data_IF_903557735822
#
_entry.id   IF_903557735822
#
_cell.length_a   1.000
_cell.length_b   1.000
_cell.length_c   1.000
_cell.angle_alpha   90.00
_cell.angle_beta   90.00
_cell.angle_gamma   90.00
#
_symmetry.space_group_name_H-M   'P 1'
#
loop_
_entity.id
_entity.type
_entity.pdbx_description
1 polymer ?
#
# COMPACT_ATOMS: atom_id res chain seq x y z
N UNK A 1 5.21 1.55 -12.00
CA UNK A 1 6.60 1.78 -11.87
C UNK A 1 6.92 -0.10 -11.75
N UNK A 2 6.09 -0.91 -12.70
CA UNK A 2 5.56 -2.44 -11.72
C UNK A 2 7.08 -2.77 -13.26
N UNK A 3 7.87 -3.91 -12.53
CA UNK A 3 8.71 -4.49 -13.55
C UNK A 3 8.27 -5.61 -14.03
N UNK A 4 8.32 -5.84 -15.77
CA UNK A 4 7.64 -6.97 -16.36
C UNK A 4 8.90 -8.25 -16.86
N UNK A 5 7.87 -9.19 -16.67
CA UNK A 5 8.51 -10.54 -17.09
C UNK A 5 10.13 -10.46 -17.25
N UNK A 6 11.37 -10.67 -17.43
CA UNK A 6 12.82 -10.66 -18.01
C UNK A 6 12.86 -9.36 -18.00
N UNK A 7 12.99 -8.63 -17.41
CA UNK A 7 13.68 -7.06 -17.52
C UNK A 7 14.58 -7.28 -15.92
N UNK A 8 14.29 -8.54 -14.99
CA UNK A 8 15.42 -9.02 -14.13
C UNK A 8 15.72 -10.45 -14.48
N UNK A 9 16.80 -10.29 -14.12
CA UNK A 9 17.27 -12.06 -14.63
C UNK A 9 16.86 -13.19 -13.79
N UNK A 10 16.78 -14.22 -13.72
CA UNK A 10 15.90 -15.19 -12.93
C UNK A 10 16.10 -15.31 -11.87
N UNK A 11 17.71 -15.56 -11.61
CA UNK A 11 18.80 -15.42 -9.91
C UNK A 11 18.61 -14.58 -9.26
N UNK A 12 18.34 -13.29 -9.79
CA UNK A 12 17.96 -11.90 -8.81
C UNK A 12 16.63 -11.51 -8.57
N UNK A 13 16.05 -11.92 -9.64
CA UNK A 13 14.68 -11.84 -9.52
C UNK A 13 13.87 -13.34 -8.39
N UNK A 14 14.49 -13.84 -8.57
CA UNK A 14 14.34 -15.50 -7.27
C UNK A 14 15.20 -15.01 -6.03
N UNK A 15 16.03 -14.62 -5.51
CA UNK A 15 16.10 -13.46 -4.75
C UNK A 15 15.62 -12.57 -3.94
N UNK A 16 14.82 -11.67 -5.50
CA UNK A 16 13.84 -10.59 -4.37
C UNK A 16 12.66 -11.48 -3.95
N UNK A 17 12.37 -12.90 -4.25
CA UNK A 17 11.39 -13.70 -4.07
C UNK A 17 10.94 -14.03 -2.40
N UNK A 18 12.56 -14.59 -2.37
CA UNK A 18 13.07 -14.82 -1.16
C UNK A 18 12.83 -13.64 0.21
N UNK A 19 13.01 -12.27 -0.74
CA UNK A 19 13.05 -11.03 0.39
C UNK A 19 11.89 -11.04 0.43
N UNK A 20 10.95 -10.47 -0.28
CA UNK A 20 9.92 -10.70 -0.92
C UNK A 20 8.47 -11.36 0.46
N UNK A 21 8.96 -12.62 0.23
CA UNK A 21 8.62 -13.67 1.15
C UNK A 21 8.69 -13.35 2.70
N UNK A 22 10.08 -13.60 3.04
CA UNK A 22 10.60 -13.03 3.85
C UNK A 22 9.81 -11.92 4.64
N UNK A 23 9.84 -11.03 3.97
CA UNK A 23 9.08 -9.55 3.88
C UNK A 23 7.79 -10.14 4.90
N UNK A 24 6.72 -10.58 3.95
CA UNK A 24 5.14 -10.51 4.40
C UNK A 24 5.21 -11.83 5.21
N UNK A 25 6.31 -12.73 5.22
CA UNK A 25 5.56 -13.53 6.99
C UNK A 25 6.57 -12.91 8.03
N UNK A 26 7.13 -12.07 8.28
CA UNK A 26 7.36 -10.89 8.96
C UNK A 26 6.36 -9.65 9.24
N UNK A 27 5.73 -9.11 7.95
CA UNK A 27 4.61 -8.44 7.96
C UNK A 27 3.24 -9.06 8.38
N UNK A 28 2.66 -10.60 7.72
CA UNK A 28 2.35 -11.43 8.64
C UNK A 28 1.93 -11.60 9.75
N UNK A 29 3.07 -11.42 10.97
CA UNK A 29 3.37 -11.65 12.21
C UNK A 29 3.36 -10.18 12.96
N UNK A 30 3.63 -8.98 12.26
CA UNK A 30 3.49 -7.66 12.36
C UNK A 30 1.70 -7.56 12.88
N UNK A 31 1.55 -7.64 11.40
CA UNK A 31 -0.33 -7.19 11.01
C UNK A 31 -0.95 -7.62 12.56
N UNK A 32 -0.89 -8.85 12.86
CA UNK A 32 -1.77 -9.24 13.71
C UNK A 32 -1.17 -8.65 15.56
N UNK A 33 -0.44 -7.36 15.18
CA UNK A 33 -0.34 -6.50 16.33
C UNK A 33 -1.13 -5.15 16.12
N UNK A 34 -1.12 -4.91 14.79
CA UNK A 34 -1.50 -3.81 13.87
C UNK A 34 -3.11 -3.79 14.26
N UNK A 35 -3.69 -4.46 13.58
CA UNK A 35 -5.56 -5.14 13.51
C UNK A 35 -5.86 -5.70 14.89
N UNK A 36 -7.35 -5.08 15.05
CA UNK A 36 -7.97 -5.38 16.03
C UNK A 36 -9.46 -5.65 15.05
N UNK A 37 -10.76 -5.67 15.81
CA UNK A 37 -12.11 -5.86 15.35
C UNK A 37 -12.09 -4.85 14.51
N UNK A 38 -11.54 -3.82 14.66
CA UNK A 38 -12.06 -2.40 14.06
C UNK A 38 -11.39 -2.05 12.76
N UNK A 39 -10.05 -2.53 12.78
CA UNK A 39 -9.15 -1.85 11.42
C UNK A 39 -8.77 -3.12 10.71
N UNK A 40 -9.21 -4.42 10.85
CA UNK A 40 -8.97 -5.54 10.08
C UNK A 40 -10.36 -5.20 8.62
N UNK A 41 -10.87 -4.92 8.38
CA UNK A 41 -12.30 -4.32 7.88
C UNK A 41 -11.05 -3.69 6.88
N UNK A 42 -10.59 -2.27 7.53
CA UNK A 42 -10.12 -0.77 7.16
C UNK A 42 -8.55 -1.62 6.36
N UNK A 43 -8.04 -2.66 6.82
CA UNK A 43 -6.95 -3.37 6.12
C UNK A 43 -7.30 -3.53 4.19
N UNK A 44 -8.58 -4.56 4.24
CA UNK A 44 -8.74 -4.63 2.87
C UNK A 44 -9.72 -3.41 2.17
N UNK A 45 -10.20 -2.74 2.91
CA UNK A 45 -10.32 -1.52 2.26
C UNK A 45 -9.36 -0.15 1.65
N UNK A 46 -8.35 -0.49 2.75
CA UNK A 46 -7.01 0.79 2.24
C UNK A 46 -6.82 -0.25 1.26
N UNK A 47 -6.49 -1.75 1.09
CA UNK A 47 -6.07 -2.25 -0.38
C UNK A 47 -6.95 -1.70 -1.51
N UNK A 48 -7.84 -1.85 -1.50
CA UNK A 48 -8.72 -1.78 -2.37
C UNK A 48 -8.94 -0.17 -2.59
N UNK A 49 -8.34 0.71 -1.84
CA UNK A 49 -8.35 1.98 -1.97
C UNK A 49 -6.82 2.56 -3.16
N UNK A 50 -6.23 1.75 -2.86
CA UNK A 50 -4.93 2.09 -3.03
C UNK A 50 -4.94 1.21 -4.64
N UNK A 51 -5.16 -0.23 -4.75
CA UNK A 51 -6.15 -0.61 -5.98
C UNK A 51 -5.88 0.35 -6.64
N UNK A 52 -7.68 0.86 -6.27
CA UNK A 52 -8.08 1.93 -7.17
C UNK A 52 -7.27 3.35 -7.94
N UNK A 53 -6.53 3.69 -6.93
CA UNK A 53 -5.76 4.94 -7.17
C UNK A 53 -4.33 4.37 -7.82
N UNK A 54 -4.06 2.83 -7.87
CA UNK A 54 -2.86 3.01 -8.78
C UNK A 54 -3.42 2.57 -10.00
N UNK A 55 -4.93 2.90 -10.20
CA UNK A 55 -4.99 2.66 -11.69
C UNK A 55 -5.21 3.95 -12.60
N UNK A 56 -5.34 5.04 -11.78
CA UNK A 56 -5.16 6.20 -12.24
C UNK A 56 -3.86 6.45 -12.57
N UNK A 57 -3.43 6.97 -13.81
CA UNK A 57 -2.39 7.02 -14.31
C UNK A 57 -2.46 8.91 -14.63
N UNK A 58 -1.80 9.58 -13.98
CA UNK A 58 -1.77 11.18 -14.17
C UNK A 58 -0.28 11.65 -15.52
N UNK A 59 -0.86 11.73 -16.03
CA UNK A 59 0.54 13.10 -16.95
C UNK A 59 1.59 13.49 -15.90
N UNK A 60 2.83 13.42 -16.62
CA UNK A 60 3.76 13.74 -15.47
C UNK A 60 4.63 14.46 -15.99
N UNK A 61 5.99 14.31 -17.10
CA UNK A 61 6.91 14.80 -18.06
C UNK A 61 7.13 13.63 -19.00
N UNK A 62 7.33 14.82 -20.23
CA UNK A 62 8.21 13.54 -21.41
C UNK A 62 7.22 13.01 -22.18
N UNK A 63 6.29 12.85 -21.77
CA UNK A 63 5.21 11.79 -22.64
C UNK A 63 4.95 10.34 -21.95
N UNK A 64 5.70 10.53 -20.40
CA UNK A 64 5.17 9.71 -19.35
C UNK A 64 4.47 9.85 -18.12
N UNK A 65 3.52 8.91 -18.47
CA UNK A 65 2.33 9.21 -17.08
C UNK A 65 3.30 8.43 -15.61
N UNK A 66 2.10 8.67 -14.51
CA UNK A 66 2.78 7.52 -13.19
C UNK A 66 1.43 7.93 -12.35
N UNK A 67 1.45 6.79 -11.70
CA UNK A 67 0.60 6.49 -10.69
C UNK A 67 1.01 6.23 -9.14
N UNK A 68 0.06 6.46 -8.11
CA UNK A 68 0.66 6.27 -6.46
C UNK A 68 1.36 4.89 -6.50
N UNK A 69 1.91 4.60 -5.82
CA UNK A 69 2.84 3.13 -5.41
C UNK A 69 1.85 3.00 -4.18
N UNK A 70 2.13 4.30 -3.04
CA UNK A 70 1.26 3.73 -1.67
C UNK A 70 1.47 3.21 -0.35
N UNK A 71 2.55 2.58 -0.92
CA UNK A 71 3.00 2.22 0.62
C UNK A 71 3.04 3.58 1.50
N UNK A 72 3.50 4.96 1.56
CA UNK A 72 3.14 5.81 2.16
C UNK A 72 1.71 5.98 2.83
N UNK A 73 0.12 5.68 2.37
CA UNK A 73 -0.45 5.77 2.80
C UNK A 73 -0.94 5.04 3.68
N UNK A 74 -0.53 3.23 2.96
CA UNK A 74 -0.87 2.38 3.90
C UNK A 74 -0.45 2.08 4.86
N UNK A 75 1.06 2.26 5.44
CA UNK A 75 1.94 2.33 6.24
C UNK A 75 1.49 3.18 7.29
N UNK A 76 0.30 4.53 7.18
CA UNK A 76 0.13 5.99 7.66
C UNK A 76 -1.44 5.39 8.24
N UNK A 77 -1.81 4.47 7.44
CA UNK A 77 -3.32 4.77 8.01
C UNK A 77 -3.72 3.02 8.63
N UNK A 78 -3.03 2.17 8.61
CA UNK A 78 -2.70 0.92 9.13
C UNK A 78 -1.66 0.03 9.48
N UNK A 79 -0.46 1.04 9.26
CA UNK A 79 0.59 0.54 10.17
C UNK A 79 1.60 0.14 8.80
N UNK A 80 3.00 -0.30 9.61
CA UNK A 80 3.86 -0.54 8.35
C UNK A 80 3.88 -2.25 8.05
N UNK A 81 3.35 -3.01 9.12
CA UNK A 81 3.21 -4.73 8.71
C UNK A 81 2.04 -5.09 8.19
N UNK A 82 0.61 -4.33 8.29
CA UNK A 82 0.02 -4.29 7.56
C UNK A 82 -0.21 -3.45 6.26
N UNK A 83 0.41 -2.36 6.06
CA UNK A 83 0.84 -1.63 4.76
C UNK A 83 1.52 -2.49 3.39
N UNK A 84 2.86 -3.03 3.75
CA UNK A 84 3.18 -4.17 3.41
C UNK A 84 2.22 -4.97 2.88
N UNK A 85 1.62 -6.00 3.52
CA UNK A 85 0.73 -6.71 3.51
C UNK A 85 -0.10 -6.03 2.15
N UNK A 86 -0.86 -5.32 2.56
CA UNK A 86 -1.85 -4.05 1.54
C UNK A 86 -0.87 -4.34 0.24
N UNK A 87 0.14 -3.50 0.30
CA UNK A 87 0.42 -3.54 -1.46
C UNK A 87 0.81 -4.70 -1.45
N UNK A 88 1.37 -5.30 -1.28
CA UNK A 88 1.40 -6.48 -1.41
C UNK A 88 0.41 -7.54 -2.23
N UNK A 89 -0.67 -7.80 -0.99
CA UNK A 89 -1.85 -8.06 -1.85
C UNK A 89 -2.21 -7.72 -3.28
N UNK A 90 -2.14 -5.76 -3.25
CA UNK A 90 -2.37 -5.45 -4.41
C UNK A 90 -1.77 -5.59 -5.94
N UNK A 91 -0.14 -5.58 -5.50
CA UNK A 91 0.73 -6.35 -6.76
C UNK A 91 0.23 -7.54 -7.17
N UNK A 92 0.05 -8.76 -6.15
CA UNK A 92 -0.36 -9.94 -6.78
C UNK A 92 -1.24 -9.93 -7.33
N UNK A 93 -2.61 -8.55 -7.47
CA UNK A 93 -3.37 -8.75 -7.65
C UNK A 93 -3.23 -8.26 -8.96
N UNK A 94 -2.85 -7.55 -9.00
CA UNK A 94 -2.59 -6.27 -10.68
C UNK A 94 -1.88 -7.59 -11.43
N UNK A 95 -0.38 -8.62 -11.23
CA UNK A 95 0.21 -9.27 -11.67
C UNK A 95 -0.85 -10.73 -12.53
N UNK A 96 -1.51 -11.05 -11.09
CA UNK A 96 -2.49 -12.62 -11.76
C UNK A 96 -3.85 -12.19 -12.93
N UNK A 97 -4.65 -10.97 -12.20
CA UNK A 97 -5.55 -10.57 -13.21
C UNK A 97 -5.52 -9.74 -14.35
N UNK A 98 -4.92 -8.83 -14.32
CA UNK A 98 -4.52 -7.58 -15.01
C UNK A 98 -3.29 -7.82 -16.14
N UNK A 99 -2.22 -8.74 -15.82
CA UNK A 99 -1.22 -8.83 -16.37
C UNK A 99 -0.04 -7.46 -15.93
N UNK A 100 0.07 -6.66 -14.97
CA UNK A 100 0.35 -5.35 -14.50
C UNK A 100 1.38 -5.63 -13.60
N UNK A 101 2.55 -5.76 -14.63
CA UNK A 101 3.67 -6.21 -13.60
C UNK A 101 3.50 -8.10 -13.88
N UNK A 102 5.25 -7.96 -14.03
CA UNK A 102 6.06 -9.79 -14.10
C UNK A 102 5.36 -10.40 -13.19
N UNK A 103 5.13 -12.04 -12.78
CA UNK A 103 4.90 -12.92 -12.17
C UNK A 103 6.22 -13.40 -12.12
N UNK A 104 6.87 -13.64 -12.67
CA UNK A 104 8.81 -13.88 -12.16
C UNK A 104 9.04 -12.87 -11.31
N UNK A 105 8.63 -11.19 -11.73
CA UNK A 105 9.26 -10.21 -10.93
C UNK A 105 8.22 -9.84 -10.22
N UNK A 106 7.80 -10.80 -9.14
CA UNK A 106 6.45 -10.27 -8.28
C UNK A 106 7.56 -9.95 -7.17
N UNK A 107 8.46 -10.95 -6.82
CA UNK A 107 9.63 -10.50 -5.75
C UNK A 107 10.55 -9.38 -6.22
N UNK A 108 10.86 -8.60 -7.29
CA UNK A 108 11.14 -7.49 -7.27
C UNK A 108 9.96 -6.43 -7.10
N UNK A 109 8.75 -6.53 -7.74
CA UNK A 109 7.65 -5.73 -7.35
C UNK A 109 7.36 -5.21 -6.14
N UNK A 110 7.27 -6.65 -5.49
CA UNK A 110 7.09 -6.56 -3.50
C UNK A 110 8.45 -5.65 -3.04
N UNK A 111 9.44 -6.15 -3.22
CA UNK A 111 10.60 -5.34 -2.51
C UNK A 111 10.89 -4.58 -3.19
N UNK A 112 10.31 -3.47 -3.81
CA UNK A 112 10.56 -2.19 -4.30
C UNK A 112 9.43 -1.30 -3.97
N UNK A 113 8.12 -1.89 -4.61
CA UNK A 113 7.02 -0.96 -4.35
C UNK A 113 5.88 -1.33 -2.76
N UNK A 114 6.40 -2.14 -2.04
CA UNK A 114 5.60 -2.33 -1.03
C UNK A 114 6.43 -2.32 0.09
N UNK A 115 8.04 -3.36 -0.14
CA UNK A 115 9.26 -2.75 1.23
C UNK A 115 9.28 -1.75 1.39
N UNK A 116 10.09 -1.06 0.54
CA UNK A 116 10.90 -0.03 0.18
C UNK A 116 10.29 1.75 0.47
N UNK A 117 8.65 1.78 -0.09
CA UNK A 117 7.86 2.54 0.21
C UNK A 117 7.01 2.69 1.32
N UNK A 118 6.98 1.70 1.91
CA UNK A 118 6.70 1.64 3.06
C UNK A 118 7.13 1.94 4.47
N UNK A 119 8.75 1.29 4.33
CA UNK A 119 9.59 1.50 5.19
C UNK A 119 10.35 2.69 5.44
N UNK A 120 10.70 3.59 4.39
CA UNK A 120 10.90 4.45 4.18
C UNK A 120 9.64 5.73 5.05
N UNK A 121 8.73 5.60 4.32
CA UNK A 121 7.72 6.62 4.65
C UNK A 121 7.18 6.52 5.87
N UNK A 122 7.03 4.72 6.80
CA UNK A 122 7.33 5.13 8.23
C UNK A 122 8.23 5.60 8.78
N UNK A 123 9.39 5.22 8.51
CA UNK A 123 10.66 6.05 9.69
C UNK A 123 11.13 7.26 9.18
N UNK A 124 10.62 7.87 7.85
CA UNK A 124 10.34 9.31 7.73
C UNK A 124 9.15 9.73 8.85
N UNK A 125 7.72 9.53 8.53
CA UNK A 125 7.13 9.88 9.43
C UNK A 125 7.30 9.61 10.91
N UNK A 126 7.89 8.41 11.49
CA UNK A 126 8.19 8.39 13.15
C UNK A 126 9.19 9.49 13.15
N UNK A 127 10.15 9.72 12.43
CA UNK A 127 11.17 10.99 12.46
C UNK A 127 10.29 12.18 12.86
N UNK A 128 9.57 12.93 12.09
CA UNK A 128 8.51 14.11 11.86
C UNK A 128 8.04 13.89 12.79
N UNK A 129 7.13 13.03 13.23
CA UNK A 129 6.41 13.20 14.42
C UNK A 129 6.86 13.32 15.42
N UNK A 130 8.24 12.48 16.00
CA UNK A 130 8.77 13.18 16.99
C UNK A 130 9.14 14.72 17.67
N UNK A 131 9.81 14.79 16.17
CA UNK A 131 10.07 16.38 16.33
C UNK A 131 8.89 17.93 16.58
N UNK A 132 7.62 17.73 15.58
CA UNK A 132 7.01 18.32 15.41
C UNK A 132 5.60 18.71 15.96
N UNK A 133 4.96 19.70 16.69
CA UNK A 133 4.25 19.87 17.53
C UNK A 133 2.90 18.45 17.45
N UNK A 134 2.64 18.10 18.73
CA UNK A 134 1.07 17.00 18.60
C UNK A 134 0.46 17.79 17.87
N UNK A 135 -0.08 17.77 16.97
CA UNK A 135 -1.24 18.15 16.35
C UNK A 135 -1.68 17.35 15.21
N UNK A 136 -2.99 17.41 14.64
CA UNK A 136 -3.53 17.22 13.03
C UNK A 136 -2.77 17.69 11.76
N UNK A 137 -2.32 18.51 12.08
CA UNK A 137 -1.21 19.52 10.92
C UNK A 137 -0.15 18.69 10.96
N UNK A 138 0.54 18.26 11.84
CA UNK A 138 1.39 17.38 12.07
C UNK A 138 1.62 16.33 11.09
N UNK A 139 0.43 15.59 11.62
CA UNK A 139 0.30 14.31 10.50
C UNK A 139 0.47 14.21 9.04
N UNK A 140 -0.32 15.52 8.73
CA UNK A 140 -0.89 15.91 7.21
C UNK A 140 0.64 16.28 6.73
N UNK A 141 1.55 16.90 7.69
CA UNK A 141 2.88 17.33 6.50
C UNK A 141 4.19 16.62 6.70
N UNK A 142 4.19 15.39 8.01
CA UNK A 142 4.52 14.13 7.88
C UNK A 142 4.24 13.54 6.93
N UNK A 143 3.16 12.63 6.61
CA UNK A 143 2.07 12.15 5.55
C UNK A 143 3.23 12.51 4.43
N UNK A 144 2.78 13.92 4.43
CA UNK A 144 3.45 14.06 2.84
C UNK A 144 5.22 14.21 2.71
N UNK A 145 5.34 14.77 3.87
CA UNK A 145 7.05 14.49 3.55
C UNK A 145 7.81 12.91 3.26
N UNK A 146 6.79 12.25 3.86
CA UNK A 146 7.22 10.70 3.87
C UNK A 146 6.76 10.15 2.51
N UNK A 147 5.66 10.54 1.86
CA UNK A 147 5.36 10.07 0.43
C UNK A 147 6.20 10.72 -0.75
N UNK A 148 6.72 12.17 -0.57
CA UNK A 148 7.79 12.57 -1.17
C UNK A 148 8.78 11.46 -1.30
N UNK A 149 9.26 11.31 -0.30
CA UNK A 149 10.95 10.49 -0.11
C UNK A 149 10.70 9.09 -0.21
N UNK A 150 9.53 8.60 -0.03
CA UNK A 150 9.01 7.39 -0.63
C UNK A 150 9.32 6.57 -2.25
N UNK A 151 8.88 7.33 -3.02
CA UNK A 151 8.66 7.31 -4.26
C UNK A 151 10.25 7.37 -4.86
N UNK A 152 10.75 8.29 -4.77
CA UNK A 152 12.04 8.28 -5.19
C UNK A 152 13.28 7.29 -4.85
N UNK A 153 12.85 6.92 -3.53
CA UNK A 153 13.42 5.91 -2.64
C UNK A 153 13.29 4.50 -3.35
N UNK A 154 12.26 4.49 -3.98
CA UNK A 154 11.57 3.35 -4.68
C UNK A 154 12.71 3.15 -5.94
N UNK A 155 12.69 4.21 -6.58
CA UNK A 155 13.56 4.61 -7.92
C UNK A 155 14.99 3.93 -7.76
N UNK A 156 15.48 4.83 -6.97
CA UNK A 156 16.61 4.59 -5.94
C UNK A 156 16.70 2.63 -6.06
N UNK A 157 15.99 1.65 -5.30
CA UNK A 157 16.38 0.32 -5.04
C UNK A 157 15.96 -0.03 -6.00
N UNK A 158 15.49 0.02 -6.89
CA UNK A 158 14.56 -0.17 -8.60
C UNK A 158 16.24 0.02 -9.20
N UNK A 159 16.95 1.02 -9.08
CA UNK A 159 17.89 0.84 -10.24
C UNK A 159 19.03 -0.08 -9.52
N UNK A 160 19.42 -0.29 -8.28
CA UNK A 160 20.22 -0.84 -7.69
C UNK A 160 19.81 -2.49 -7.81
N UNK A 161 18.79 -2.95 -7.91
CA UNK A 161 18.15 -4.08 -8.34
C UNK A 161 18.63 -4.38 -9.99
N UNK A 162 18.15 -3.51 -10.68
CA UNK A 162 18.73 -3.56 -12.18
C UNK A 162 20.25 -3.47 -11.91
N UNK A 163 21.12 -2.94 -11.42
CA UNK A 163 22.65 -3.39 -12.03
C UNK A 163 23.12 -4.34 -11.20
N UNK A 164 22.48 -5.41 -10.32
CA UNK A 164 22.80 -6.45 -10.13
C UNK A 164 22.27 -7.85 -11.12
N UNK A 165 21.04 -7.44 -11.76
CA UNK A 165 20.31 -8.18 -12.12
C UNK A 165 19.54 -7.67 -13.55
N UNK A 166 19.96 -6.55 -14.01
CA UNK A 166 19.25 -6.02 -15.21
C UNK A 166 19.64 -6.71 -16.54
N UNK A 167 18.53 -6.93 -17.32
CA UNK A 167 18.93 -8.09 -18.72
C UNK A 167 19.50 -7.40 -19.66
N UNK A 168 19.54 -6.00 -19.97
CA UNK A 168 19.90 -5.03 -20.85
C UNK A 168 20.89 -4.20 -20.52
N UNK A 169 21.86 -4.11 -21.42
CA UNK A 169 23.04 -2.74 -21.59
C UNK A 169 23.16 -1.33 -21.36
N UNK A 170 21.91 -1.03 -20.86
CA UNK A 170 21.96 0.57 -20.26
C UNK A 170 22.63 0.73 -19.46
N UNK A 171 23.17 1.67 -19.68
CA UNK A 171 23.97 2.03 -18.10
C UNK A 171 23.37 2.56 -17.28
N UNK A 172 24.12 2.61 -15.82
CA UNK A 172 23.36 2.29 -14.84
C UNK A 172 22.52 3.90 -14.30
N UNK A 173 24.05 4.89 -14.75
CA UNK A 173 23.98 6.22 -14.63
C UNK A 173 22.42 6.85 -15.43
N UNK A 174 22.52 5.88 -16.14
CA UNK A 174 21.08 6.70 -17.26
C UNK A 174 19.94 5.79 -16.46
N UNK A 175 19.64 4.74 -16.20
CA UNK A 175 18.62 4.46 -15.35
C UNK A 175 18.26 4.75 -14.89
N UNK A 176 19.37 5.41 -13.57
CA UNK A 176 19.22 6.35 -12.64
C UNK A 176 18.54 7.42 -12.81
N UNK A 177 19.20 8.45 -13.44
CA UNK A 177 18.55 9.66 -14.01
C UNK A 177 17.35 9.50 -14.38
N UNK A 178 16.99 9.00 -15.14
CA UNK A 178 15.47 8.57 -15.78
C UNK A 178 15.08 8.15 -14.77
N UNK A 179 14.98 7.81 -13.72
CA UNK A 179 14.26 6.65 -13.06
C UNK A 179 14.35 7.96 -12.04
N UNK A 180 14.81 7.90 -11.22
CA UNK A 180 15.02 9.01 -10.05
C UNK A 180 14.22 10.54 -10.83
N UNK A 181 14.45 10.94 -11.98
CA UNK A 181 14.34 12.28 -11.88
C UNK A 181 12.45 12.26 -12.39
N UNK A 182 11.65 11.38 -13.30
CA UNK A 182 10.71 11.21 -13.18
C UNK A 182 9.75 10.98 -12.04
N UNK A 183 10.25 9.93 -11.05
CA UNK A 183 9.83 9.25 -9.77
C UNK A 183 10.02 10.36 -8.50
N UNK A 184 10.50 11.43 -8.83
CA UNK A 184 10.71 12.34 -7.93
C UNK A 184 9.18 13.61 -8.45
N UNK A 185 8.53 13.85 -9.08
CA UNK A 185 7.71 13.95 -10.00
C UNK A 185 6.13 13.25 -9.11
N UNK A 186 6.21 11.94 -9.71
CA UNK A 186 5.52 11.09 -9.17
C UNK A 186 5.15 11.20 -7.28
N UNK A 187 6.55 11.53 -6.58
CA UNK A 187 6.15 11.64 -5.29
C UNK A 187 5.86 12.47 -4.74
N UNK A 188 5.55 13.69 -5.91
CA UNK A 188 4.93 14.78 -5.18
C UNK A 188 3.38 14.53 -5.19
N UNK A 189 3.39 13.79 -6.48
CA UNK A 189 1.56 13.45 -6.78
C UNK A 189 1.19 13.10 -5.54
N UNK A 190 1.75 11.58 -5.45
CA UNK A 190 1.36 10.73 -4.41
C UNK A 190 1.67 11.23 -2.97
N UNK A 191 2.34 12.49 -2.78
CA UNK A 191 2.31 12.99 -1.34
C UNK A 191 1.37 13.90 -1.58
N UNK A 192 0.54 14.66 -2.39
CA UNK A 192 -0.70 15.24 -2.16
C UNK A 192 -1.91 14.73 -2.21
N UNK A 193 -1.95 13.37 -2.51
CA UNK A 193 -3.12 12.46 -2.48
C UNK A 193 -3.06 11.67 -1.09
N UNK A 194 -1.84 11.42 -0.65
CA UNK A 194 -1.42 11.13 0.54
C UNK A 194 -1.52 12.16 1.91
N UNK A 195 -1.19 13.09 2.09
CA UNK A 195 -1.30 13.80 2.69
C UNK A 195 -3.49 14.80 2.61
N UNK A 196 -3.85 14.52 1.30
CA UNK A 196 -5.71 14.78 1.42
C UNK A 196 -6.12 13.69 1.73
N UNK A 197 -6.02 12.60 2.03
CA UNK A 197 -6.68 11.10 2.02
C UNK A 197 -6.01 10.89 3.91
N UNK A 198 -5.05 10.73 4.19
CA UNK A 198 -4.61 11.10 5.43
C UNK A 198 -5.05 11.86 6.48
N UNK A 199 -5.05 13.65 5.89
CA UNK A 199 -5.71 14.49 6.42
C UNK A 199 -7.39 14.14 6.42
N UNK A 200 -7.78 14.04 5.71
CA UNK A 200 -9.66 13.66 5.58
C UNK A 200 -10.12 12.97 6.75
N UNK A 201 -8.84 11.35 6.44
CA UNK A 201 -9.48 9.89 7.54
C UNK A 201 -9.50 10.62 9.22
N UNK A 202 -7.89 11.14 9.67
CA UNK A 202 -7.98 11.98 10.85
C UNK A 202 -8.76 13.09 10.81
N UNK A 203 -9.53 13.78 10.36
CA UNK A 203 -10.21 15.05 10.43
C UNK A 203 -11.64 14.49 11.10
N UNK A 204 -12.08 13.15 10.53
CA UNK A 204 -13.19 12.63 10.85
C UNK A 204 -13.04 11.34 11.88
N UNK A 205 -12.42 10.29 11.67
CA UNK A 205 -12.08 9.40 12.84
C UNK A 205 -10.45 9.51 12.65
N UNK A 206 -9.56 10.04 13.87
CA UNK A 206 -8.37 9.63 13.94
C UNK A 206 -7.78 8.49 14.91
N UNK A 207 -9.39 7.77 15.62
CA UNK A 207 -8.62 6.49 16.34
C UNK A 207 -8.62 5.09 15.32
N UNK A 208 -8.81 5.89 14.01
CA UNK A 208 -8.41 4.38 13.18
C UNK A 208 -7.35 4.54 12.52
N UNK A 209 -7.05 6.11 12.70
CA UNK A 209 -5.48 6.22 11.79
C UNK A 209 -4.23 5.27 12.77
N UNK A 210 -3.34 4.49 12.12
CA UNK A 210 -2.59 4.19 12.97
C UNK A 210 -1.44 5.04 13.55
N UNK A 211 -1.10 6.05 11.87
CA UNK A 211 0.02 7.09 12.54
C UNK A 211 -0.85 8.43 13.67
N UNK A 212 -1.82 8.19 13.57
CA UNK A 212 -2.01 9.20 14.67
C UNK A 212 -2.64 8.67 16.53
N UNK A 213 -2.38 7.59 16.56
CA UNK A 213 -2.74 6.68 18.27
C UNK A 213 -1.63 7.26 18.88
N UNK A 214 -0.97 7.99 18.44
CA UNK A 214 -0.74 9.27 19.78
C UNK A 214 -1.09 10.35 19.26
N UNK A 215 -1.81 10.86 19.49
CA UNK A 215 -2.72 12.15 19.34
C UNK A 215 -3.84 11.54 20.34
N UNK A 216 -4.02 10.50 20.47
CA UNK A 216 -5.14 10.50 21.55
C UNK A 216 -4.72 10.77 22.87
N UNK A 217 -5.19 11.25 23.84
CA UNK A 217 -5.61 12.36 24.85
C UNK A 217 -5.43 10.60 25.67
N UNK A 218 -4.24 11.19 26.73
CA UNK A 218 -4.66 10.05 27.86
C UNK A 218 -5.78 10.64 28.70
N UNK A 219 -6.96 10.05 28.83
CA UNK A 219 -8.12 10.27 29.65
C UNK A 219 -7.53 10.68 31.11
N UNK A 220 -7.60 12.06 32.05
CA UNK A 220 -6.91 12.15 33.24
C UNK A 220 -8.36 11.94 34.20
N UNK A 221 -7.85 11.28 34.85
CA UNK A 221 -9.21 11.34 36.15
C UNK A 221 -9.54 12.23 37.01
N UNK A 222 -10.38 13.25 37.64
CA UNK A 222 -9.89 13.90 38.55
C UNK A 222 -10.30 13.35 39.89
N UNK A 223 -9.68 12.86 40.94
CA UNK A 223 -9.44 11.96 42.13
C UNK A 223 -9.27 13.16 43.17
N UNK A 224 -10.00 13.51 44.18
CA UNK A 224 -9.79 14.52 44.99
C UNK A 224 -9.81 16.15 44.95
N UNK A 225 -10.15 16.49 43.62
CA UNK A 225 -9.77 17.75 43.10
C UNK A 225 -8.35 17.76 42.32
N UNK A 226 -7.47 16.61 42.14
CA UNK A 226 -6.40 16.82 41.48
C UNK A 226 -6.42 15.82 39.87
N UNK A 227 -6.03 16.47 38.62
CA UNK A 227 -6.07 15.58 37.66
C UNK A 227 -4.95 14.59 38.18
N UNK A 228 -5.18 13.21 38.18
CA UNK A 228 -4.09 12.15 38.44
C UNK A 228 -4.15 11.49 36.57
N UNK A 229 -3.20 10.94 36.35
CA UNK A 229 -3.04 10.11 34.99
C UNK A 229 -4.12 8.93 34.93
N UNK A 230 -5.09 8.28 34.78
CA UNK A 230 -5.98 7.28 34.40
C UNK A 230 -4.56 5.75 34.60
N UNK A 231 -4.55 5.22 35.85
CA UNK A 231 -3.70 4.26 35.76
C UNK A 231 -4.32 3.67 34.14
N UNK A 232 -3.70 2.07 33.59
CA UNK A 232 -4.12 1.37 32.53
C UNK A 232 -4.87 0.55 33.44
N UNK A 233 -6.13 0.59 33.81
CA UNK A 233 -7.07 -0.12 34.23
C UNK A 233 -6.96 -1.16 33.22
N UNK A 234 -7.26 -2.73 34.45
CA UNK A 234 -7.16 -4.04 33.05
C UNK A 234 -8.24 -3.81 32.62
N UNK A 235 -8.13 -3.95 31.48
CA UNK A 235 -8.91 -3.50 29.85
C UNK A 235 -10.05 -3.34 30.29
N UNK A 236 -10.44 -2.44 30.28
CA UNK A 236 -11.93 -2.00 30.61
C UNK A 236 -12.85 -2.78 29.27
N UNK A 237 -13.92 -3.41 29.49
CA UNK A 237 -14.41 -4.26 28.60
C UNK A 237 -15.18 -3.00 27.52
N UNK A 238 -14.79 -3.50 26.07
CA UNK A 238 -14.64 -1.93 25.02
C UNK A 238 -15.95 -1.57 25.39
N UNK A 239 -16.22 -0.18 25.85
CA UNK A 239 -17.31 0.79 25.50
C UNK A 239 -17.64 0.92 24.22
N UNK A 240 -18.58 0.44 23.84
CA UNK A 240 -19.55 0.53 22.50
C UNK A 240 -19.64 1.64 22.11
N UNK A 241 -18.69 2.50 21.59
CA UNK A 241 -18.66 3.76 20.78
C UNK A 241 -19.53 3.08 19.52
N UNK A 242 -20.87 3.15 19.60
CA UNK A 242 -21.32 3.07 18.80
C UNK A 242 -21.23 4.07 17.30
N UNK A 243 -20.33 4.47 17.36
CA UNK A 243 -19.92 5.63 16.09
C UNK A 243 -19.87 4.94 14.88
N UNK A 244 -20.67 4.94 13.61
CA UNK A 244 -20.67 4.46 12.04
C UNK A 244 -19.50 4.08 11.17
N UNK A 245 -18.87 2.88 11.69
CA UNK A 245 -17.88 2.50 10.86
C UNK A 245 -17.98 2.00 10.04
N UNK A 246 -19.82 1.61 10.10
CA UNK A 246 -20.41 1.25 8.18
C UNK A 246 -20.32 2.06 7.04
N UNK A 247 -20.32 3.59 8.13
CA UNK A 247 -20.14 4.81 7.24
C UNK A 247 -18.96 5.26 6.36
N UNK A 248 -18.33 4.64 7.05
CA UNK A 248 -16.62 4.93 6.74
C UNK A 248 -16.13 4.11 5.57
N UNK A 249 -16.70 3.02 6.00
CA UNK A 249 -16.60 1.73 4.92
C UNK A 249 -17.38 1.99 3.54
N UNK A 250 -18.30 2.26 3.75
CA UNK A 250 -19.42 2.36 2.60
C UNK A 250 -18.98 3.52 1.58
N UNK A 251 -18.41 5.00 2.30
CA UNK A 251 -17.64 5.83 1.68
C UNK A 251 -16.09 5.55 1.22
N UNK A 252 -15.67 5.01 1.66
CA UNK A 252 -14.27 4.02 1.30
C UNK A 252 -14.37 3.32 0.05
N UNK A 253 -15.38 2.44 0.07
CA UNK A 253 -15.64 1.66 -1.31
C UNK A 253 -16.59 2.53 -2.31
N UNK A 254 -17.09 3.35 -1.97
CA UNK A 254 -18.20 4.07 -2.78
C UNK A 254 -17.06 4.68 -3.54
N UNK A 255 -15.31 5.44 -3.07
CA UNK A 255 -14.87 6.01 -2.97
C UNK A 255 -13.80 5.45 -4.26
N UNK A 256 -13.59 4.24 -3.61
CA UNK A 256 -13.02 3.26 -4.54
C UNK A 256 -13.35 3.16 -6.13
N UNK A 257 -14.83 2.56 -5.73
CA UNK A 257 -15.35 2.10 -7.23
C UNK A 257 -15.70 3.57 -8.04
N UNK A 258 -15.58 4.78 -7.57
CA UNK A 258 -15.93 5.42 -8.61
C UNK A 258 -14.55 5.91 -8.89
N UNK A 259 -13.50 6.23 -8.34
CA UNK A 259 -11.89 6.20 -8.92
C UNK A 259 -11.38 5.17 -9.94
N UNK A 260 -12.23 3.89 -9.53
CA UNK A 260 -11.67 2.59 -10.63
C UNK A 260 -12.57 2.49 -11.74
N UNK A 261 -13.90 3.12 -11.26
CA UNK A 261 -14.92 2.76 -12.54
C UNK A 261 -15.60 4.01 -13.32
N UNK A 262 -14.97 5.05 -12.97
CA UNK A 262 -15.05 6.15 -13.37
C UNK A 262 -14.28 7.46 -13.54
N UNK A 263 -13.10 7.18 -12.88
CA UNK A 263 -12.35 8.38 -12.78
C UNK A 263 -10.95 7.52 -13.93
N UNK A 264 -10.83 6.77 -13.57
CA UNK A 264 -9.69 6.30 -14.63
C UNK A 264 -10.08 6.38 -15.76
N UNK A 265 -10.97 7.16 -16.62
CA UNK A 265 -11.56 6.58 -18.17
C UNK A 265 -11.19 8.15 -17.86
N UNK A 266 -10.59 8.69 -17.43
CA UNK A 266 -9.63 10.09 -17.71
C UNK A 266 -8.04 9.95 -17.20
N UNK A 267 -7.95 8.63 -16.65
CA UNK A 267 -6.38 8.48 -16.79
C UNK A 267 -5.51 8.68 -17.69
N UNK A 268 -4.35 8.72 -17.41
CA UNK A 268 -3.29 8.69 -18.82
C UNK A 268 -3.42 7.76 -19.45
N UNK A 269 -3.35 7.58 -20.89
CA UNK A 269 -2.84 6.24 -21.59
C UNK A 269 -1.34 6.53 -21.82
N UNK A 270 -0.26 7.23 -21.11
CA UNK A 270 1.26 7.13 -21.33
C UNK A 270 1.44 5.75 -20.91
N UNK A 271 2.78 5.77 -21.30
CA UNK A 271 3.51 4.07 -20.87
C UNK A 271 3.85 5.28 -19.30
N UNK A 272 4.04 4.20 -18.08
CA UNK A 272 4.52 4.59 -17.00
C UNK A 272 5.94 5.17 -16.97
N UNK A 273 6.45 5.77 -15.56
CA UNK A 273 8.06 6.25 -15.61
C UNK A 273 9.35 5.37 -15.96
N UNK A 274 8.58 3.70 -15.34
CA UNK A 274 9.42 2.42 -15.55
C UNK A 274 9.63 1.73 -17.23
N UNK A 275 8.35 1.74 -17.45
CA UNK A 275 8.18 1.35 -19.11
C UNK A 275 8.37 2.79 -20.38
N UNK A 276 8.43 3.83 -19.86
CA UNK A 276 8.66 4.83 -20.51
C UNK A 276 10.27 4.32 -20.61
N UNK A 277 11.00 4.44 -20.01
CA UNK A 277 12.11 3.92 -19.95
C UNK A 277 12.49 3.18 -20.54
N UNK A 278 12.36 1.87 -20.55
CA UNK A 278 12.33 0.80 -20.95
C UNK A 278 12.38 0.63 -22.63
N UNK A 279 10.95 1.45 -22.74
CA UNK A 279 10.86 2.08 -24.67
C UNK A 279 12.07 2.62 -25.36
N UNK A 280 12.43 3.68 -24.28
CA UNK A 280 12.94 4.66 -24.64
C UNK A 280 15.10 4.56 -24.75
N UNK A 281 14.87 3.54 -24.01
CA UNK A 281 16.21 2.53 -23.86
C UNK A 281 16.34 1.51 -24.27
N UNK A 282 15.29 0.79 -25.29
CA UNK A 282 15.20 -0.42 -25.65
C UNK A 282 15.05 -2.00 -24.76
N UNK A 283 14.79 -1.40 -23.65
CA UNK A 283 15.38 -2.22 -22.99
C UNK A 283 13.95 -3.38 -23.47
N UNK A 284 12.81 -2.81 -23.39
CA UNK A 284 11.43 -3.85 -23.30
C UNK A 284 11.63 -4.90 -24.27
N UNK A 285 12.77 -4.73 -25.64
CA UNK A 285 12.58 -5.81 -26.54
C UNK A 285 13.15 -7.21 -25.71
N UNK A 286 13.51 -7.36 -24.30
CA UNK A 286 13.60 -8.47 -23.37
C UNK A 286 13.02 -8.90 -22.79
N UNK A 287 11.86 -7.39 -23.02
CA UNK A 287 10.04 -8.10 -21.73
C UNK A 287 9.65 -9.65 -22.53
N UNK A 288 9.58 -10.51 -21.46
CA UNK A 288 8.76 -11.81 -21.68
C UNK A 288 7.03 -11.45 -21.81
N UNK A 289 6.41 -11.79 -22.41
CA UNK A 289 4.73 -12.18 -22.62
C UNK A 289 4.21 -12.44 -21.52
N UNK A 290 3.63 -11.85 -20.78
CA UNK A 290 3.05 -12.54 -19.42
C UNK A 290 2.23 -13.40 -19.12
N UNK A 291 2.54 -14.62 -18.13
CA UNK A 291 2.05 -15.48 -18.14
C UNK A 291 0.30 -15.67 -18.12
N UNK A 292 0.02 -14.05 -18.35
CA UNK A 292 -1.35 -14.12 -17.62
C UNK A 292 -2.18 -13.14 -18.61
N UNK A 293 -1.22 -13.02 -19.66
CA UNK A 293 -1.81 -12.52 -21.13
C UNK A 293 -3.17 -12.43 -21.68
N UNK A 294 -3.68 -13.73 -21.36
CA UNK A 294 -4.59 -14.18 -21.98
C UNK A 294 -6.03 -13.86 -21.16
N UNK A 295 -5.80 -13.74 -19.59
CA UNK A 295 -6.57 -12.78 -18.80
C UNK A 295 -7.80 -12.54 -19.16
N UNK A 296 -8.46 -12.26 -19.01
CA UNK A 296 -9.97 -11.48 -19.47
C UNK A 296 -10.37 -10.10 -18.97
N UNK A 297 -9.20 -10.02 -17.81
CA UNK A 297 -8.85 -8.87 -17.89
C UNK A 297 -7.55 -7.70 -17.50
N UNK A 298 -6.68 -8.32 -18.38
CA UNK A 298 -5.41 -8.51 -19.18
C UNK A 298 -5.36 -6.41 -19.67
N UNK A 299 -4.32 -6.31 -19.03
CA UNK A 299 -3.92 -4.36 -19.47
C UNK A 299 -5.04 -3.65 -18.75
N UNK A 300 -5.97 -4.42 -18.01
CA UNK A 300 -7.47 -3.35 -17.16
C UNK A 300 -8.42 -3.43 -18.38
N UNK A 301 -8.49 -3.92 -19.60
CA UNK A 301 -9.39 -4.30 -20.20
C UNK A 301 -10.60 -5.43 -20.14
N UNK A 302 -11.43 -5.40 -20.11
CA UNK A 302 -12.31 -6.52 -19.91
C UNK A 302 -12.69 -7.08 -21.71
N UNK A 303 -11.96 -8.39 -21.85
CA UNK A 303 -12.46 -9.21 -22.90
C UNK A 303 -13.87 -9.52 -23.83
N UNK A 304 -14.00 -9.25 -24.49
CA UNK A 304 -15.18 -8.71 -25.61
C UNK A 304 -16.01 -7.14 -25.60
N UNK A 305 -15.16 -6.48 -24.76
CA UNK A 305 -15.94 -5.36 -24.60
C UNK A 305 -14.94 -4.52 -25.15
N UNK A 306 -15.19 -3.51 -26.50
CA UNK A 306 -14.43 -2.63 -27.31
C UNK A 306 -14.60 -1.23 -27.25
N UNK A 307 -15.12 -0.62 -26.22
CA UNK A 307 -15.30 0.46 -25.82
C UNK A 307 -14.34 0.26 -24.52
N UNK A 308 -13.37 1.00 -24.89
CA UNK A 308 -12.01 1.08 -24.24
C UNK A 308 -12.16 1.89 -22.38
N UNK A 309 -13.41 3.02 -22.35
CA UNK A 309 -13.56 3.45 -21.41
C UNK A 309 -14.25 2.47 -20.86
N UNK A 310 -15.98 2.01 -21.11
CA UNK A 310 -16.51 1.00 -20.15
C UNK A 310 -15.67 -0.23 -19.86
N UNK A 311 -15.03 -0.97 -20.96
CA UNK A 311 -13.85 -1.71 -20.54
C UNK A 311 -12.77 -1.25 -19.44
N UNK A 312 -12.19 -0.47 -19.47
CA UNK A 312 -11.51 -0.20 -18.36
C UNK A 312 -11.69 0.75 -16.93
N UNK A 313 -13.71 0.77 -17.25
CA UNK A 313 -14.47 1.17 -15.75
C UNK A 313 -14.63 -0.40 -14.91
N UNK A 314 -15.28 -1.28 -15.73
CA UNK A 314 -15.48 -2.68 -15.44
C UNK A 314 -14.56 -2.98 -15.11
N UNK A 315 -13.01 -3.15 -15.66
CA UNK A 315 -12.14 -3.97 -14.59
C UNK A 315 -11.63 -3.44 -13.79
N UNK A 316 -11.55 -1.90 -13.78
CA UNK A 316 -11.48 -1.47 -12.18
C UNK A 316 -12.58 -1.62 -11.19
N UNK A 317 -13.97 -1.75 -11.19
CA UNK A 317 -14.49 -2.01 -10.44
C UNK A 317 -14.72 -3.83 -10.13
N UNK A 318 -14.38 -4.78 -10.89
CA UNK A 318 -14.08 -5.89 -10.88
C UNK A 318 -12.79 -5.87 -9.99
N UNK A 319 -11.51 -5.42 -10.35
CA UNK A 319 -10.34 -5.33 -9.49
C UNK A 319 -10.23 -4.72 -7.53
N UNK A 320 -11.37 -3.46 -7.60
CA UNK A 320 -11.46 -3.19 -6.08
C UNK A 320 -11.91 -4.03 -6.07
N UNK A 321 -13.39 -5.11 -6.50
CA UNK A 321 -14.33 -6.36 -5.45
C UNK A 321 -12.99 -6.96 -5.32
N UNK A 322 -12.72 -7.79 -5.97
CA UNK A 322 -11.59 -9.05 -5.80
C UNK A 322 -10.64 -8.65 -4.58
N UNK A 323 -10.43 -7.26 -4.52
CA UNK A 323 -9.26 -6.62 -3.87
C UNK A 323 -10.01 -6.61 -2.17
N UNK A 324 -10.80 -6.26 -2.30
CA UNK A 324 -11.41 -5.97 -1.03
C UNK A 324 -12.27 -7.65 -0.44
N UNK A 325 -12.57 -8.43 -0.93
CA UNK A 325 -12.70 -9.41 -0.85
C UNK A 325 -11.08 -10.38 -0.27
N UNK A 326 -10.37 -10.49 -1.14
CA UNK A 326 -8.85 -11.04 -0.96
C UNK A 326 -8.43 -10.74 0.39
N UNK A 327 -8.07 -9.43 0.12
CA UNK A 327 -7.83 -8.33 1.60
C UNK A 327 -8.52 -8.67 2.83
N UNK A 328 -9.59 -8.02 2.57
CA UNK A 328 -10.58 -8.92 4.05
C UNK A 328 -10.38 -10.36 4.26
N UNK A 329 -10.16 -11.17 3.91
CA UNK A 329 -10.33 -12.33 4.12
C UNK A 329 -8.79 -12.88 4.51
N UNK A 330 -7.87 -12.18 4.23
CA UNK A 330 -6.75 -12.44 4.83
C UNK A 330 -6.59 -11.63 5.83
N UNK A 331 -6.59 -10.77 6.02
CA UNK A 331 -6.84 -9.78 7.18
C UNK A 331 -7.65 -10.17 8.69
N UNK A 332 -8.96 -11.35 7.97
CA UNK A 332 -9.69 -11.61 8.82
C UNK A 332 -9.15 -12.68 9.29
N UNK A 333 -8.62 -13.84 8.28
CA UNK A 333 -8.29 -14.62 8.60
C UNK A 333 -6.87 -14.78 10.14
N UNK A 334 -6.39 -13.82 9.65
CA UNK A 334 -4.78 -13.37 10.73
C UNK A 334 -5.38 -13.01 12.07
N UNK A 335 -6.31 -12.50 11.98
CA UNK A 335 -6.58 -12.16 13.54
C UNK A 335 -7.59 -13.43 14.17
N UNK A 336 -8.26 -14.00 13.61
CA UNK A 336 -8.78 -15.71 14.09
C UNK A 336 -7.59 -16.29 14.85
N UNK A 337 -6.75 -16.13 14.28
CA UNK A 337 -5.45 -17.16 14.42
C UNK A 337 -5.15 -16.17 15.28
N UNK A 338 -4.97 -15.09 16.60
CA UNK A 338 -4.85 -14.43 17.14
C UNK A 338 -5.81 -14.82 18.45
N UNK A 339 -7.00 -14.95 18.26
CA UNK A 339 -8.01 -15.19 19.07
C UNK A 339 -7.61 -16.75 19.62
N UNK A 340 -7.53 -17.26 18.98
CA UNK A 340 -7.36 -18.38 19.56
C UNK A 340 -5.81 -18.87 20.01
N UNK A 341 -5.03 -18.13 19.74
CA UNK A 341 -3.22 -17.98 20.54
C UNK A 341 -3.99 -17.53 21.75
N UNK A 342 -4.47 -16.49 22.35
CA UNK A 342 -4.57 -15.58 23.37
C UNK A 342 -5.42 -16.84 24.38
N UNK A 343 -6.50 -17.12 23.76
CA UNK A 343 -7.32 -18.47 24.75
C UNK A 343 -6.25 -19.93 24.83
N UNK A 344 -5.75 -20.17 23.97
CA UNK A 344 -5.04 -21.19 24.16
C UNK A 344 -3.80 -21.08 25.51
N UNK A 345 -2.85 -19.84 25.35
CA UNK A 345 -1.93 -19.44 26.49
C UNK A 345 -3.33 -18.82 27.90
N UNK A 346 -4.53 -18.64 27.99
CA UNK A 346 -4.99 -18.28 29.33
C UNK A 346 -5.44 -19.64 29.82
N UNK A 347 -5.73 -21.09 29.22
CA UNK A 347 -5.85 -22.05 29.37
C UNK A 347 -4.65 -22.41 30.14
N UNK A 348 -3.24 -22.52 28.99
CA UNK A 348 -2.23 -22.88 30.30
C UNK A 348 -2.15 -22.38 31.61
N UNK A 349 -2.06 -21.26 31.02
CA UNK A 349 -1.73 -20.38 33.06
C UNK A 349 -2.96 -20.91 33.58
N UNK A 350 -4.19 -20.86 33.94
CA UNK A 350 -5.15 -21.49 34.86
C UNK A 350 -4.26 -22.81 35.00
N UNK A 351 -4.23 -23.42 34.24
CA UNK A 351 -3.42 -25.06 34.45
C UNK A 351 -2.52 -25.04 35.52
N UNK A 352 -1.42 -23.66 35.51
CA UNK A 352 -0.09 -24.20 36.05
C UNK A 352 -0.52 -23.15 37.11
N UNK A 353 -1.16 -22.41 37.62
CA UNK A 353 -1.58 -22.07 38.81
C UNK A 353 -2.60 -22.73 39.84
N UNK A 354 -2.88 -24.05 39.51
CA UNK A 354 -3.65 -24.75 40.23
C UNK A 354 -2.55 -25.79 40.53
#
# INVERSE_FOLDING_TARGET
MHVPDGFINAPVSAAAGVVAAGAVAVSLRGARRELDERTAPLAGLVAAFIFAVQMLNFPVAAGTSGHLLGGALAAILVGPYTGVLCVSVVLLMQGVLFADGGLTALGVNITDMAITTTVVSYLVFRGLVKVLPRGRRSITVASFAAAVLSVPAAAVVFTLIYAIGGTTDVSIGKVATAMIGVHVLIGIGEAVITALTVGAVVAVRPDLVYGARGLQQKLKLKVGGELVDAEPAAAPAPAAVSGSHRKIWITGLVTSLVLAGFVSFYASASPDGLEKVAHDKGIDKKTKEHASSDSPLADYGVKDITDARISGGLAGVIGVGVTVVAGSGIFWALRRRRTGDAASTEVTAERTSV
#
